data_IF_858327605368
#
_entry.id   IF_858327605368
#
_cell.length_a   1.000
_cell.length_b   1.000
_cell.length_c   1.000
_cell.angle_alpha   90.00
_cell.angle_beta   90.00
_cell.angle_gamma   90.00
#
_symmetry.space_group_name_H-M   'P 1'
#
loop_
_entity.id
_entity.type
_entity.pdbx_description
1 polymer ?
#
# COMPACT_ATOMS: atom_id res chain seq x y z
N UNK A 1 -13.35 27.18 -18.76
CA UNK A 1 -14.05 26.04 -17.72
C UNK A 1 -14.16 24.55 -18.85
N UNK A 2 -14.56 24.78 -20.04
CA UNK A 2 -15.16 23.66 -20.81
C UNK A 2 -13.65 22.99 -21.63
N UNK A 3 -12.85 23.87 -21.88
CA UNK A 3 -11.34 23.46 -22.59
C UNK A 3 -10.70 22.73 -21.46
N UNK A 4 -10.64 23.21 -20.07
CA UNK A 4 -9.59 22.57 -19.47
C UNK A 4 -10.42 21.26 -18.98
N UNK A 5 -11.94 21.35 -19.00
CA UNK A 5 -12.48 19.73 -18.14
C UNK A 5 -12.49 18.76 -19.41
N UNK A 6 -12.20 18.79 -20.98
CA UNK A 6 -12.07 18.18 -22.11
C UNK A 6 -10.58 17.51 -21.93
N UNK A 7 -9.45 18.68 -21.43
CA UNK A 7 -8.12 17.95 -21.07
C UNK A 7 -8.18 17.53 -19.83
N UNK A 8 -8.76 17.86 -19.12
CA UNK A 8 -8.49 16.73 -17.66
C UNK A 8 -8.83 15.33 -17.72
N UNK A 9 -9.92 15.40 -19.10
CA UNK A 9 -10.87 14.11 -18.50
C UNK A 9 -9.82 13.27 -20.33
N UNK A 10 -9.07 14.30 -20.90
CA UNK A 10 -8.08 13.09 -21.74
C UNK A 10 -7.03 12.73 -21.30
N UNK A 11 -6.28 13.71 -20.03
CA UNK A 11 -5.39 13.11 -19.30
C UNK A 11 -5.90 12.01 -18.12
N UNK A 12 -6.85 11.86 -17.65
CA UNK A 12 -7.31 10.74 -17.15
C UNK A 12 -7.31 9.43 -17.48
N UNK A 13 -8.12 9.59 -18.66
CA UNK A 13 -8.22 8.46 -19.76
C UNK A 13 -6.52 8.39 -20.56
N UNK A 14 -5.72 8.74 -20.73
CA UNK A 14 -4.14 8.77 -20.73
C UNK A 14 -3.75 8.21 -19.49
N UNK A 15 -3.92 8.22 -18.44
CA UNK A 15 -3.49 7.62 -16.88
C UNK A 15 -3.87 6.28 -16.98
N UNK A 16 -5.29 6.00 -17.42
CA UNK A 16 -5.54 4.36 -17.08
C UNK A 16 -5.32 3.31 -18.54
N UNK A 17 -4.80 4.61 -19.62
CA UNK A 17 -3.92 3.68 -20.86
C UNK A 17 -2.43 3.38 -20.08
N UNK A 18 -1.56 4.25 -19.67
CA UNK A 18 -0.89 4.02 -18.64
C UNK A 18 -0.51 2.78 -17.94
N UNK A 19 -1.40 2.99 -17.06
CA UNK A 19 -2.10 2.31 -16.04
C UNK A 19 -2.08 0.45 -16.39
N UNK A 20 -2.81 0.24 -17.54
CA UNK A 20 -2.59 -0.97 -18.53
C UNK A 20 -1.78 -1.22 -19.02
N UNK A 21 -0.99 -0.64 -19.51
CA UNK A 21 0.58 -0.61 -19.98
C UNK A 21 1.57 -1.10 -18.76
N UNK A 22 1.47 -0.54 -17.55
CA UNK A 22 2.09 -0.57 -16.50
C UNK A 22 1.98 -2.31 -16.07
N UNK A 23 1.06 -2.68 -16.32
CA UNK A 23 0.82 -4.29 -15.67
C UNK A 23 1.64 -5.05 -16.47
N UNK A 24 1.90 -4.91 -17.73
CA UNK A 24 2.59 -5.54 -19.16
C UNK A 24 4.25 -5.41 -18.98
N UNK A 25 4.47 -4.27 -18.06
CA UNK A 25 5.84 -4.01 -18.45
C UNK A 25 6.88 -4.63 -17.32
N UNK A 26 8.34 -5.03 -17.93
CA UNK A 26 8.65 -5.58 -17.31
C UNK A 26 9.43 -4.94 -16.47
N UNK A 27 10.02 -5.67 -15.19
CA UNK A 27 10.40 -4.83 -13.44
C UNK A 27 11.42 -3.44 -13.80
N UNK A 28 12.28 -3.64 -15.09
CA UNK A 28 13.23 -2.52 -14.93
C UNK A 28 12.41 -0.87 -15.32
N UNK A 29 11.67 -1.34 -16.32
CA UNK A 29 11.22 0.16 -17.08
C UNK A 29 9.51 0.65 -16.14
N UNK A 30 9.22 -0.22 -15.13
CA UNK A 30 7.88 -0.23 -14.76
C UNK A 30 8.04 1.40 -13.55
N UNK A 31 9.17 1.77 -12.86
CA UNK A 31 9.65 3.07 -11.98
C UNK A 31 9.68 4.26 -13.15
N UNK A 32 9.99 4.10 -14.37
CA UNK A 32 9.91 5.27 -15.08
C UNK A 32 8.13 5.62 -15.66
N UNK A 33 7.38 4.76 -15.62
CA UNK A 33 5.97 4.22 -16.09
C UNK A 33 5.31 4.92 -14.97
N UNK A 34 5.89 4.49 -13.69
CA UNK A 34 4.87 5.06 -12.56
C UNK A 34 5.55 6.42 -12.42
N UNK A 35 6.49 6.97 -12.46
CA UNK A 35 6.76 8.56 -12.31
C UNK A 35 6.01 9.19 -13.54
N UNK A 36 5.74 8.77 -14.38
CA UNK A 36 4.91 9.47 -15.46
C UNK A 36 3.63 9.88 -14.69
N UNK A 37 2.92 8.23 -14.71
CA UNK A 37 1.61 8.11 -14.23
C UNK A 37 0.84 8.97 -13.14
N UNK A 38 2.50 9.18 -12.43
CA UNK A 38 2.29 10.17 -10.93
C UNK A 38 2.29 11.57 -11.32
N UNK A 39 3.19 12.34 -12.24
CA UNK A 39 2.99 13.62 -12.95
C UNK A 39 2.01 13.35 -13.61
N UNK A 40 1.33 12.88 -14.23
CA UNK A 40 0.17 13.01 -14.88
C UNK A 40 -1.07 13.23 -13.88
N UNK A 41 -0.87 12.48 -12.96
CA UNK A 41 -1.82 12.50 -11.47
C UNK A 41 -1.95 13.81 -10.98
N UNK A 42 -0.82 14.48 -10.91
CA UNK A 42 -0.42 15.56 -10.09
C UNK A 42 -1.10 16.76 -10.90
N UNK A 43 -0.87 16.53 -12.37
CA UNK A 43 -1.53 17.50 -13.54
C UNK A 43 -3.08 17.22 -13.15
N UNK A 44 -3.88 15.90 -13.03
CA UNK A 44 -5.30 16.56 -13.25
C UNK A 44 -5.60 16.46 -12.13
N UNK A 45 -4.91 16.86 -10.62
CA UNK A 45 -5.30 17.05 -9.64
C UNK A 45 -5.51 18.60 -9.75
N UNK A 46 -4.01 19.17 -10.37
CA UNK A 46 -4.05 21.02 -10.42
C UNK A 46 -5.14 21.32 -11.13
N UNK A 47 -5.37 20.04 -12.47
CA UNK A 47 -6.09 20.94 -13.19
C UNK A 47 -7.82 20.70 -12.67
N UNK A 48 -8.21 20.00 -11.09
CA UNK A 48 -9.02 20.02 -10.87
C UNK A 48 -9.38 21.16 -9.96
N UNK A 49 -8.68 21.15 -9.09
CA UNK A 49 -8.40 22.80 -8.46
C UNK A 49 -8.79 24.08 -8.84
N UNK A 50 -7.98 24.49 -10.39
CA UNK A 50 -8.92 25.35 -11.19
C UNK A 50 -9.85 25.53 -11.74
N UNK A 51 -10.27 24.13 -12.09
CA UNK A 51 -11.53 24.14 -12.57
C UNK A 51 -12.58 24.18 -11.47
N UNK A 52 -12.68 23.95 -9.90
CA UNK A 52 -13.44 24.35 -8.97
C UNK A 52 -13.56 25.86 -8.74
N UNK A 53 -12.34 26.51 -8.89
CA UNK A 53 -12.33 27.75 -9.17
C UNK A 53 -13.17 28.58 -9.90
N UNK A 54 -13.19 27.64 -11.10
CA UNK A 54 -13.75 28.58 -12.39
C UNK A 54 -15.55 28.27 -12.30
N UNK A 55 -15.61 26.91 -11.55
CA UNK A 55 -16.98 26.90 -10.90
C UNK A 55 -18.01 27.95 -9.98
N UNK A 56 -17.12 28.37 -9.06
CA UNK A 56 -17.44 29.62 -8.02
C UNK A 56 -17.47 30.63 -9.56
N UNK A 57 -16.92 30.61 -10.04
CA UNK A 57 -17.25 32.13 -11.03
C UNK A 57 -18.26 32.36 -12.25
N UNK A 58 -19.09 30.70 -11.83
CA UNK A 58 -20.17 30.62 -13.26
C UNK A 58 -21.33 31.14 -12.54
N UNK A 59 -22.16 31.06 -13.15
CA UNK A 59 -23.72 32.42 -12.67
C UNK A 59 -24.39 30.22 -12.26
N UNK A 60 -25.64 31.17 -11.46
CA UNK A 60 -26.14 30.55 -10.45
C UNK A 60 -26.40 28.97 -11.52
N UNK A 61 -27.51 29.42 -11.96
CA UNK A 61 -27.64 28.59 -13.45
C UNK A 61 -26.90 27.56 -13.84
N UNK A 62 -25.70 27.44 -14.08
CA UNK A 62 -25.18 26.75 -14.41
C UNK A 62 -24.02 25.78 -13.73
N UNK A 63 -24.15 26.61 -12.50
CA UNK A 63 -22.69 26.42 -11.23
C UNK A 63 -23.21 24.57 -11.06
N UNK A 64 -24.53 24.41 -10.92
CA UNK A 64 -24.73 23.07 -10.33
C UNK A 64 -23.98 21.72 -11.10
N UNK A 65 -24.71 22.15 -12.38
CA UNK A 65 -24.13 21.39 -13.56
C UNK A 65 -22.53 21.49 -13.89
N UNK A 66 -22.08 22.55 -13.27
CA UNK A 66 -20.47 23.19 -13.60
C UNK A 66 -19.77 21.92 -12.25
N UNK A 67 -20.43 21.90 -10.85
CA UNK A 67 -19.64 21.46 -9.79
C UNK A 67 -20.11 19.58 -10.04
N UNK A 68 -20.66 19.61 -10.91
CA UNK A 68 -20.99 17.49 -10.92
C UNK A 68 -20.12 17.17 -11.77
N UNK A 69 -19.94 18.18 -12.93
CA UNK A 69 -18.54 17.56 -13.76
C UNK A 69 -17.27 17.62 -13.18
N UNK A 70 -16.93 18.48 -12.47
CA UNK A 70 -15.82 18.77 -11.39
C UNK A 70 -15.34 17.67 -10.23
N UNK A 71 -16.86 17.26 -9.63
CA UNK A 71 -16.78 16.29 -8.71
C UNK A 71 -16.92 14.45 -9.36
N UNK A 72 -17.36 14.33 -10.70
CA UNK A 72 -16.84 13.31 -11.28
C UNK A 72 -15.63 12.90 -11.86
N UNK A 73 -14.73 14.02 -12.54
CA UNK A 73 -13.15 14.42 -12.28
C UNK A 73 -12.18 13.87 -11.26
N UNK A 74 -12.88 14.07 -10.30
CA UNK A 74 -12.17 14.53 -8.93
C UNK A 74 -12.60 12.24 -8.37
N UNK A 75 -13.79 11.99 -8.56
CA UNK A 75 -14.07 10.77 -8.41
C UNK A 75 -12.94 9.79 -9.37
N UNK A 76 -12.88 10.04 -10.47
CA UNK A 76 -12.17 9.15 -11.19
C UNK A 76 -10.56 9.93 -11.15
N UNK A 77 -10.23 10.54 -10.97
CA UNK A 77 -8.79 11.10 -10.59
C UNK A 77 -8.40 10.10 -9.14
N UNK A 78 -9.42 9.88 -8.71
CA UNK A 78 -9.59 9.12 -6.97
C UNK A 78 -9.13 7.50 -7.09
N UNK A 79 -10.47 7.01 -8.37
CA UNK A 79 -10.06 5.61 -8.52
C UNK A 79 -9.30 5.45 -9.20
N UNK A 80 -8.26 6.15 -10.14
CA UNK A 80 -7.34 5.90 -10.50
C UNK A 80 -6.25 5.90 -9.46
N UNK A 81 -5.78 6.95 -8.94
CA UNK A 81 -4.75 6.62 -7.89
C UNK A 81 -4.79 5.26 -7.33
N UNK A 82 -6.20 5.06 -6.42
CA UNK A 82 -6.55 4.02 -6.16
C UNK A 82 -5.86 2.55 -6.61
N UNK A 83 -6.06 2.54 -8.11
CA UNK A 83 -5.68 1.96 -8.63
C UNK A 83 -4.40 1.68 -8.85
N UNK A 84 -3.66 2.25 -9.11
CA UNK A 84 -1.96 2.85 -8.98
C UNK A 84 -1.15 2.54 -7.70
N UNK A 85 -1.89 2.80 -6.48
CA UNK A 85 -1.26 2.41 -5.39
C UNK A 85 -1.66 0.71 -5.04
N UNK A 86 -2.52 0.24 -6.02
CA UNK A 86 -3.34 -1.17 -5.41
C UNK A 86 -1.91 -2.65 -6.06
N UNK A 87 -1.56 -1.50 -7.71
CA UNK A 87 -0.62 -2.08 -8.56
C UNK A 87 0.51 -1.95 -8.03
N UNK A 88 1.16 -0.82 -6.93
CA UNK A 88 2.36 -0.57 -6.32
C UNK A 88 2.61 -1.31 -5.43
N UNK A 89 1.10 -2.05 -4.39
CA UNK A 89 1.52 -2.65 -3.52
C UNK A 89 1.39 -4.05 -3.46
N UNK A 90 0.82 -4.41 -4.22
CA UNK A 90 0.75 -5.88 -5.21
C UNK A 90 2.43 -6.45 -5.52
N UNK A 91 3.13 -5.37 -6.01
CA UNK A 91 4.67 -5.66 -6.25
C UNK A 91 5.42 -5.69 -4.79
N UNK A 92 5.23 -4.30 -4.31
CA UNK A 92 5.96 -5.18 -3.05
C UNK A 92 5.41 -6.29 -2.34
N UNK A 93 4.34 -6.36 -2.55
CA UNK A 93 4.06 -7.90 -1.46
C UNK A 93 5.54 -8.96 -2.31
N UNK A 94 4.83 -8.91 -3.57
CA UNK A 94 5.78 -10.20 -4.19
C UNK A 94 7.42 -10.35 -3.85
N UNK A 95 7.92 -8.65 -3.85
CA UNK A 95 9.32 -8.47 -3.66
C UNK A 95 9.25 -9.05 -2.20
N UNK A 96 8.63 -8.79 -1.36
CA UNK A 96 8.73 -9.27 0.20
C UNK A 96 8.66 -11.10 0.04
N UNK A 97 7.70 -11.31 -0.44
CA UNK A 97 7.31 -12.77 -0.67
C UNK A 97 8.58 -13.45 -0.79
N UNK A 98 9.16 -12.94 -2.30
CA UNK A 98 10.34 -13.85 -2.79
C UNK A 98 11.67 -13.44 -1.86
N UNK A 99 12.04 -12.25 -1.32
CA UNK A 99 13.01 -12.46 -0.40
C UNK A 99 12.79 -12.53 0.93
N UNK A 100 11.59 -13.16 1.49
CA UNK A 100 10.87 -14.00 2.49
C UNK A 100 11.55 -15.99 2.20
N UNK A 101 11.32 -16.13 0.71
CA UNK A 101 11.29 -17.02 0.51
C UNK A 101 13.14 -17.52 0.11
N UNK A 102 14.01 -16.45 -0.22
CA UNK A 102 15.33 -16.87 -0.14
C UNK A 102 16.02 -16.65 1.04
N UNK A 103 15.37 -15.96 1.92
CA UNK A 103 15.79 -15.91 3.41
C UNK A 103 15.61 -17.24 3.89
N UNK A 104 14.35 -18.04 3.73
CA UNK A 104 14.42 -19.18 4.23
C UNK A 104 15.31 -20.24 3.17
N UNK A 105 15.53 -20.11 2.13
CA UNK A 105 16.42 -21.01 1.02
C UNK A 105 17.66 -21.05 1.65
N UNK A 106 17.93 -19.68 2.28
CA UNK A 106 19.73 -19.32 1.70
C UNK A 106 19.98 -19.64 3.76
N UNK A 107 19.29 -19.37 4.55
CA UNK A 107 19.64 -19.70 5.75
C UNK A 107 20.14 -21.69 5.25
N UNK A 108 21.33 -22.14 6.15
CA UNK A 108 21.80 -23.13 5.90
C UNK A 108 20.67 -23.73 6.54
N UNK A 109 19.78 -25.14 5.59
CA UNK A 109 19.26 -26.09 6.15
C UNK A 109 19.95 -26.74 7.35
N UNK A 110 20.45 -26.02 8.47
CA UNK A 110 20.64 -26.88 9.64
C UNK A 110 19.82 -28.65 9.45
N UNK A 111 20.43 -29.23 9.25
CA UNK A 111 19.49 -30.67 9.54
C UNK A 111 19.40 -30.38 11.28
N UNK A 112 18.23 -31.13 11.33
CA UNK A 112 17.68 -30.62 12.80
C UNK A 112 18.08 -32.14 13.27
N UNK A 113 19.50 -31.60 14.03
CA UNK A 113 20.28 -32.16 14.49
C UNK A 113 20.65 -31.18 15.68
N UNK A 114 19.77 -30.71 16.37
CA UNK A 114 19.99 -29.84 17.94
C UNK A 114 19.08 -29.93 18.73
N UNK A 115 19.12 -31.41 19.09
CA UNK A 115 18.63 -31.90 20.28
C UNK A 115 19.08 -31.09 21.56
N UNK A 116 19.23 -30.22 21.32
CA UNK A 116 19.48 -28.90 22.48
C UNK A 116 18.35 -27.28 22.58
N UNK A 117 17.63 -28.02 21.91
CA UNK A 117 15.89 -26.51 21.66
C UNK A 117 15.02 -27.22 22.40
N UNK A 118 15.14 -28.62 22.89
CA UNK A 118 13.94 -29.15 23.18
C UNK A 118 13.98 -29.07 25.06
N UNK A 119 15.38 -28.88 25.26
CA UNK A 119 15.54 -28.79 27.11
C UNK A 119 15.31 -26.91 26.82
N UNK A 120 15.20 -26.38 26.22
CA UNK A 120 15.43 -24.95 26.87
C UNK A 120 13.73 -24.44 27.04
N UNK A 121 13.02 -25.02 25.87
CA UNK A 121 11.61 -25.21 26.32
C UNK A 121 11.29 -25.79 27.85
N UNK A 122 11.43 -27.05 28.12
CA UNK A 122 11.10 -27.46 29.30
C UNK A 122 11.32 -27.24 30.36
N UNK A 123 12.94 -26.38 30.38
CA UNK A 123 13.46 -25.81 31.69
C UNK A 123 12.37 -24.82 32.09
N UNK A 124 11.97 -23.80 30.58
CA UNK A 124 11.16 -22.83 31.44
C UNK A 124 9.85 -22.70 31.92
N UNK A 125 9.16 -24.47 31.72
CA UNK A 125 7.99 -25.06 32.00
C UNK A 125 8.07 -25.62 33.10
N UNK A 126 9.35 -26.04 33.43
CA UNK A 126 9.33 -26.84 35.15
C UNK A 126 9.65 -25.29 35.89
N UNK A 127 10.06 -24.44 35.54
CA UNK A 127 10.29 -22.91 36.55
C UNK A 127 9.11 -22.67 37.13
N UNK A 128 8.02 -22.23 36.47
CA UNK A 128 7.08 -21.66 36.67
C UNK A 128 5.80 -22.36 37.61
N UNK A 129 6.07 -23.51 37.73
CA UNK A 129 4.96 -24.36 38.59
C UNK A 129 6.23 -24.54 39.86
N UNK A 130 6.71 -24.65 40.30
CA UNK A 130 7.90 -25.33 41.69
C UNK A 130 7.81 -23.89 42.46
N UNK A 131 8.03 -22.42 42.16
CA UNK A 131 7.90 -21.51 43.20
C UNK A 131 6.74 -21.24 44.25
N UNK A 132 5.32 -22.30 43.49
CA UNK A 132 4.44 -22.26 44.92
C UNK A 132 4.39 -22.98 45.15
N UNK A 133 5.25 -24.42 45.26
CA UNK A 133 5.13 -25.52 46.32
C UNK A 133 7.11 -24.79 47.32
N UNK A 134 7.14 -24.23 47.43
CA UNK A 134 8.64 -24.07 48.16
C UNK A 134 8.87 -22.67 48.99
N UNK A 135 7.54 -22.20 49.23
CA UNK A 135 7.49 -21.10 50.20
C UNK A 135 6.82 -21.89 51.78
N UNK A 136 6.42 -22.74 51.41
CA UNK A 136 5.78 -23.64 53.05
C UNK A 136 6.37 -24.39 53.58
N UNK A 137 7.65 -24.46 53.23
CA UNK A 137 8.21 -25.72 54.05
C UNK A 137 9.40 -24.74 54.55
N UNK A 138 9.79 -24.44 54.21
CA UNK A 138 11.35 -23.17 55.07
C UNK A 138 11.43 -22.22 56.46
N UNK A 139 10.26 -21.86 56.40
CA UNK A 139 10.01 -20.81 57.84
C UNK A 139 9.14 -22.00 59.16
N UNK A 140 10.53 -22.90 59.13
CA UNK A 140 10.27 -23.82 60.43
C UNK A 140 10.55 -23.28 61.95
N UNK A 141 9.85 -24.02 62.86
CA UNK A 141 10.01 -23.74 64.46
C UNK A 141 11.59 -23.84 64.51
N UNK A 142 11.95 -22.25 65.35
CA UNK A 142 12.64 -22.46 66.20
C UNK A 142 11.97 -20.72 66.99
#
# INVERSE_FOLDING_TARGET
>A
MEALYHQTNALIQEVQRDLGRLERTSEDKVHTVENEIQTHLDHVIGNCERLEILVNKEPPTRRANAKMRVDQLKYDCQHVQAALRNLQHKRYMRAQEEQEREALLSAPSQPMTNTKNLYRYLTLHYCSHSTIMLVLISDGMI
#
